data_IF_827977050774
#
_entry.id   IF_827977050774
#
_cell.length_a   1.000
_cell.length_b   1.000
_cell.length_c   1.000
_cell.angle_alpha   90.00
_cell.angle_beta   90.00
_cell.angle_gamma   90.00
#
_symmetry.space_group_name_H-M   'P 1'
#
loop_
_entity.id
_entity.type
_entity.pdbx_description
1 polymer ?
#
# COMPACT_ATOMS: atom_id res chain seq x y z
N UNK A 1 8.72 -22.90 11.03
CA UNK A 1 6.49 -23.25 11.86
C UNK A 1 5.81 -22.41 10.02
N UNK A 2 5.69 -23.22 9.15
CA UNK A 2 4.92 -22.06 8.07
C UNK A 2 3.45 -21.94 9.18
N UNK A 3 3.70 -20.22 9.65
CA UNK A 3 2.38 -20.29 9.59
C UNK A 3 0.98 -20.22 8.60
N UNK A 4 0.42 -20.86 9.18
CA UNK A 4 -0.92 -21.14 8.18
C UNK A 4 -1.20 -19.84 7.72
N UNK A 5 -0.77 -18.75 6.63
CA UNK A 5 -1.93 -17.96 6.34
C UNK A 5 -3.20 -18.29 6.35
N UNK A 6 -4.09 -17.41 7.03
CA UNK A 6 -5.26 -17.61 6.63
C UNK A 6 -5.90 -17.78 5.58
N UNK A 7 -7.24 -18.78 6.05
CA UNK A 7 -8.04 -18.41 4.66
C UNK A 7 -8.62 -16.92 4.60
N UNK A 8 -7.87 -17.53 3.26
CA UNK A 8 -8.58 -15.71 2.62
C UNK A 8 -9.75 -15.41 2.56
N UNK A 9 -10.85 -16.45 2.43
CA UNK A 9 -12.23 -16.06 2.43
C UNK A 9 -12.36 -15.41 3.47
N UNK A 10 -11.75 -15.39 4.48
CA UNK A 10 -12.64 -14.72 5.77
C UNK A 10 -11.73 -13.24 6.24
N UNK A 11 -10.90 -12.82 5.34
CA UNK A 11 -10.72 -11.85 5.05
C UNK A 11 -11.76 -10.54 5.11
N UNK A 12 -12.49 -10.71 3.80
CA UNK A 12 -13.44 -10.19 3.22
C UNK A 12 -14.58 -9.63 4.70
N UNK A 13 -14.83 -10.52 5.32
CA UNK A 13 -15.53 -10.42 7.02
C UNK A 13 -14.62 -10.38 7.60
N UNK A 14 -13.41 -9.81 7.85
CA UNK A 14 -12.41 -9.11 8.46
C UNK A 14 -12.79 -7.84 9.78
N UNK A 15 -14.06 -7.60 9.29
CA UNK A 15 -14.87 -6.49 9.99
C UNK A 15 -15.89 -7.24 11.36
N UNK A 16 -16.18 -8.10 10.81
CA UNK A 16 -17.32 -8.75 11.52
C UNK A 16 -16.33 -10.16 12.50
N UNK A 17 -15.51 -10.54 12.06
CA UNK A 17 -14.34 -11.67 12.69
C UNK A 17 -13.35 -11.51 13.96
N UNK A 18 -13.49 -12.24 14.85
CA UNK A 18 -12.37 -12.18 15.61
C UNK A 18 -11.08 -11.90 15.32
N UNK A 19 -10.00 -11.53 15.97
CA UNK A 19 -8.37 -11.44 15.53
C UNK A 19 -7.90 -12.77 15.13
N UNK A 20 -8.34 -13.78 15.72
CA UNK A 20 -7.55 -15.22 15.32
C UNK A 20 -8.19 -15.79 14.33
N UNK A 21 -9.30 -15.83 13.80
CA UNK A 21 -9.84 -16.10 12.67
C UNK A 21 -9.50 -15.49 11.19
N UNK A 22 -8.85 -14.01 11.26
CA UNK A 22 -8.50 -13.51 10.36
C UNK A 22 -6.82 -13.22 10.46
N UNK A 23 -6.08 -13.25 11.41
CA UNK A 23 -4.66 -13.29 11.49
C UNK A 23 -3.87 -14.15 12.60
N UNK A 24 -4.01 -15.16 12.78
CA UNK A 24 -3.94 -16.41 13.51
C UNK A 24 -4.36 -16.32 14.80
N UNK A 25 -3.43 -16.66 15.96
CA UNK A 25 -4.12 -16.94 17.41
C UNK A 25 -4.38 -15.84 17.93
N UNK A 26 -5.32 -15.47 18.83
CA UNK A 26 -6.02 -14.37 20.00
C UNK A 26 -4.52 -13.95 20.64
N UNK A 27 -3.55 -14.39 20.82
CA UNK A 27 -2.29 -13.98 21.39
C UNK A 27 -1.84 -13.30 20.54
N UNK A 28 -1.68 -13.22 19.12
CA UNK A 28 -0.93 -12.42 18.69
C UNK A 28 -2.04 -10.87 17.97
N UNK A 29 -3.19 -11.04 18.08
CA UNK A 29 -4.40 -10.17 17.54
C UNK A 29 -5.34 -9.92 18.98
N UNK A 30 -4.78 -9.94 20.41
CA UNK A 30 -6.05 -9.90 21.55
C UNK A 30 -6.76 -8.02 21.42
N UNK A 31 -8.33 -8.35 21.15
CA UNK A 31 -8.98 -6.93 20.61
C UNK A 31 -8.70 -7.07 19.28
N UNK A 32 -8.17 -7.61 18.03
CA UNK A 32 -7.85 -7.33 16.60
C UNK A 32 -9.35 -5.98 16.37
N UNK A 33 -10.56 -6.76 16.62
CA UNK A 33 -11.78 -5.63 16.24
C UNK A 33 -11.94 -4.66 16.80
N UNK A 34 -11.56 -4.47 18.10
CA UNK A 34 -11.36 -2.93 18.81
C UNK A 34 -10.91 -1.86 18.49
N UNK A 35 -9.43 -2.56 18.23
CA UNK A 35 -8.45 -1.71 18.25
C UNK A 35 -8.77 -1.49 16.05
N UNK A 36 -8.87 -2.21 15.38
CA UNK A 36 -9.53 -1.93 13.82
C UNK A 36 -10.53 -0.89 14.00
N UNK A 37 -11.86 -1.03 14.80
CA UNK A 37 -12.86 0.32 15.00
C UNK A 37 -11.87 1.46 15.49
N UNK A 38 -11.28 1.50 16.47
CA UNK A 38 -10.26 2.83 16.89
C UNK A 38 -9.80 3.40 15.70
N UNK A 39 -8.68 2.15 14.98
CA UNK A 39 -7.92 2.77 13.60
C UNK A 39 -9.38 3.94 12.41
N UNK A 40 -10.09 3.00 12.35
CA UNK A 40 -11.07 3.28 11.56
C UNK A 40 -11.44 4.85 11.84
N UNK A 41 -12.41 5.25 13.40
CA UNK A 41 -12.70 6.10 13.77
C UNK A 41 -11.31 7.24 13.80
N UNK A 42 -10.09 7.00 13.89
CA UNK A 42 -8.63 7.63 13.38
C UNK A 42 -8.89 8.38 12.06
N UNK A 43 -9.56 7.18 11.24
CA UNK A 43 -9.43 7.98 10.20
C UNK A 43 -9.93 8.82 9.80
N UNK A 44 -11.57 8.62 10.20
CA UNK A 44 -12.81 9.29 9.53
C UNK A 44 -12.68 11.17 10.34
N UNK A 45 -11.71 10.88 11.75
CA UNK A 45 -11.94 11.75 12.26
C UNK A 45 -10.80 12.81 11.98
N UNK A 46 -9.58 12.48 11.15
CA UNK A 46 -8.48 13.06 10.42
C UNK A 46 -9.29 13.73 9.31
N UNK A 47 -10.01 12.94 8.49
CA UNK A 47 -10.37 13.40 7.02
C UNK A 47 -11.53 14.37 7.16
N UNK A 48 -12.65 13.95 8.03
CA UNK A 48 -13.40 14.79 8.91
C UNK A 48 -12.81 16.62 9.36
N UNK A 49 -11.90 16.18 9.95
CA UNK A 49 -11.32 17.52 10.57
C UNK A 49 -10.37 18.15 9.54
N UNK A 50 -10.12 17.89 7.87
CA UNK A 50 -8.81 18.29 6.94
C UNK A 50 -7.99 18.22 7.66
N UNK A 51 -7.39 17.11 8.51
CA UNK A 51 -5.47 17.07 9.34
C UNK A 51 -5.20 16.29 8.14
N UNK A 52 -4.11 17.02 8.16
CA UNK A 52 -2.99 16.30 6.97
C UNK A 52 -1.96 15.46 7.65
N UNK A 53 -2.00 14.06 7.93
CA UNK A 53 -1.32 12.99 8.69
C UNK A 53 -0.91 12.40 7.29
N UNK A 54 0.27 11.37 7.73
CA UNK A 54 0.97 10.29 7.58
C UNK A 54 1.22 9.52 8.14
N UNK A 55 1.01 7.93 7.17
CA UNK A 55 1.19 6.79 7.87
C UNK A 55 2.03 6.04 6.87
N UNK A 56 3.24 5.45 7.88
CA UNK A 56 4.30 4.59 7.11
C UNK A 56 4.40 3.48 7.63
N UNK A 57 4.08 2.63 6.66
CA UNK A 57 4.20 1.24 6.74
C UNK A 57 5.36 0.76 6.54
N UNK A 58 6.02 -0.05 7.67
CA UNK A 58 6.82 -0.83 7.54
C UNK A 58 6.46 -2.34 6.93
N UNK A 59 8.01 -2.57 5.85
CA UNK A 59 8.06 -3.98 5.61
C UNK A 59 9.39 -4.34 5.74
N UNK A 60 9.67 -5.38 5.81
CA UNK A 60 10.93 -6.67 5.64
C UNK A 60 11.89 -5.55 4.89
N UNK A 61 11.21 -5.05 3.43
CA UNK A 61 12.35 -4.97 2.26
C UNK A 61 12.66 -3.35 2.89
N UNK A 62 12.27 -2.80 3.69
CA UNK A 62 12.23 -0.82 4.59
C UNK A 62 13.79 -1.18 4.93
N UNK A 63 13.63 -2.62 6.30
CA UNK A 63 14.70 -2.56 6.76
C UNK A 63 16.20 -2.89 5.93
N UNK A 64 16.07 -3.36 4.91
CA UNK A 64 17.14 -3.70 4.16
C UNK A 64 18.35 -2.44 3.92
N UNK A 65 16.78 -1.41 3.02
CA UNK A 65 17.01 -0.73 2.03
C UNK A 65 17.21 0.68 3.08
N UNK A 66 17.06 0.87 3.77
CA UNK A 66 17.35 1.91 5.16
C UNK A 66 18.51 1.73 5.57
N UNK A 67 19.05 0.30 6.01
CA UNK A 67 20.56 -0.35 5.94
C UNK A 67 21.73 -0.20 4.95
N UNK A 68 21.31 0.30 3.93
CA UNK A 68 21.86 0.04 2.81
C UNK A 68 22.39 -1.20 2.44
N UNK A 69 21.34 -2.10 2.74
CA UNK A 69 22.18 -3.66 2.74
C UNK A 69 21.80 -4.20 1.61
N UNK A 70 23.10 -4.79 0.66
CA UNK A 70 23.60 -5.31 -0.65
C UNK A 70 22.53 -6.89 -0.53
N UNK A 71 22.35 -7.17 0.44
CA UNK A 71 21.29 -8.55 0.56
C UNK A 71 20.11 -8.32 0.30
N UNK A 72 19.29 -7.22 0.47
CA UNK A 72 18.04 -6.61 0.13
C UNK A 72 17.90 -6.38 -0.79
N UNK A 73 19.15 -5.92 -1.50
CA UNK A 73 19.00 -5.44 -3.19
C UNK A 73 18.90 -7.13 -4.31
N UNK A 74 19.71 -8.57 -3.72
CA UNK A 74 19.47 -8.75 -4.10
C UNK A 74 18.12 -9.67 -5.00
N UNK A 75 16.80 -9.28 -4.43
CA UNK A 75 15.66 -9.63 -4.88
C UNK A 75 15.66 -8.99 -6.28
N UNK A 76 14.92 -9.84 -7.64
CA UNK A 76 14.99 -8.81 -8.70
C UNK A 76 13.65 -7.49 -8.81
N UNK A 77 12.64 -7.83 -7.97
CA UNK A 77 12.02 -6.53 -7.85
C UNK A 77 12.87 -5.12 -6.71
N UNK A 78 13.76 -5.34 -6.33
CA UNK A 78 14.81 -4.01 -5.78
C UNK A 78 15.82 -3.94 -6.42
N UNK A 79 16.16 -4.73 -7.24
CA UNK A 79 17.46 -4.16 -8.74
C UNK A 79 16.41 -3.14 -9.30
N UNK A 80 15.12 -3.21 -9.76
CA UNK A 80 14.19 -2.28 -10.48
C UNK A 80 14.30 -0.46 -10.00
N UNK A 81 14.65 -0.79 -8.77
CA UNK A 81 13.95 0.29 -8.14
C UNK A 81 14.93 1.94 -8.15
N UNK A 82 15.88 0.99 -8.58
CA UNK A 82 16.98 2.24 -8.57
C UNK A 82 18.72 1.79 -9.53
N UNK A 83 19.33 2.50 -10.45
CA UNK A 83 19.86 2.52 -11.55
C UNK A 83 21.13 2.57 -10.77
N UNK A 84 21.56 2.73 -9.77
CA UNK A 84 22.81 2.42 -8.89
C UNK A 84 21.94 2.39 -7.35
N UNK A 85 22.31 1.25 -6.51
CA UNK A 85 21.60 1.32 -5.18
C UNK A 85 22.74 1.93 -4.59
N UNK A 86 23.97 1.56 -5.12
CA UNK A 86 24.95 2.13 -3.80
C UNK A 86 25.56 3.36 -4.45
N UNK A 87 24.80 4.28 -5.41
CA UNK A 87 24.28 5.68 -5.50
C UNK A 87 23.85 6.81 -4.72
N UNK A 88 22.84 5.93 -4.22
CA UNK A 88 21.67 6.44 -3.28
C UNK A 88 21.92 6.83 -2.12
N UNK A 89 21.67 8.34 -1.90
CA UNK A 89 21.81 9.06 -0.69
C UNK A 89 20.86 8.28 0.42
N UNK A 90 21.70 7.05 1.09
CA UNK A 90 20.48 6.82 2.00
C UNK A 90 19.90 7.03 3.40
N UNK A 91 20.71 8.31 3.41
CA UNK A 91 20.90 8.44 4.75
C UNK A 91 19.22 9.69 4.80
N UNK A 92 18.93 10.53 3.48
CA UNK A 92 17.89 11.05 3.43
C UNK A 92 16.62 10.32 3.64
N UNK A 93 16.67 8.94 3.45
CA UNK A 93 15.58 8.16 3.04
C UNK A 93 15.40 7.43 4.97
N UNK A 94 16.52 7.57 5.42
CA UNK A 94 16.87 7.16 6.67
C UNK A 94 16.29 8.13 8.18
N UNK A 95 16.60 9.34 7.55
CA UNK A 95 16.03 10.62 8.38
C UNK A 95 14.30 11.09 8.21
N UNK A 96 14.51 10.86 6.56
CA UNK A 96 12.69 10.87 5.94
C UNK A 96 11.58 9.93 6.48
N UNK A 97 12.48 8.92 6.85
CA UNK A 97 11.18 7.61 7.69
C UNK A 97 10.92 7.93 9.35
N UNK A 98 11.21 8.72 9.36
CA UNK A 98 11.33 9.52 10.72
C UNK A 98 10.66 10.02 11.29
N UNK A 99 9.84 10.66 10.07
CA UNK A 99 9.10 12.11 10.38
C UNK A 99 7.57 11.91 9.60
N UNK A 100 7.17 10.76 9.56
CA UNK A 100 5.83 10.50 9.78
C UNK A 100 5.07 10.39 10.83
N UNK A 101 3.94 10.76 11.11
CA UNK A 101 3.08 11.02 12.27
C UNK A 101 2.54 9.76 12.71
N UNK A 102 2.62 8.76 11.97
CA UNK A 102 2.01 7.59 12.48
C UNK A 102 3.08 6.36 12.07
N UNK A 103 2.94 5.32 12.58
CA UNK A 103 3.95 4.14 11.93
C UNK A 103 2.52 2.94 12.38
N UNK A 104 2.95 1.96 10.99
CA UNK A 104 2.55 0.59 10.61
C UNK A 104 3.53 -0.11 10.69
N UNK A 105 3.12 -1.55 11.41
CA UNK A 105 4.33 -2.38 11.00
C UNK A 105 3.41 -4.12 11.24
N UNK A 106 3.98 -5.00 10.76
CA UNK A 106 3.44 -6.42 10.68
C UNK A 106 3.71 -7.04 11.91
N UNK A 107 2.80 -7.81 12.30
CA UNK A 107 2.80 -8.10 13.79
C UNK A 107 3.90 -9.10 14.22
N UNK A 108 4.51 -9.63 12.98
CA UNK A 108 5.33 -10.80 13.14
C UNK A 108 6.64 -9.83 14.41
N UNK A 109 6.96 -10.65 15.39
CA UNK A 109 7.88 -10.45 16.43
C UNK A 109 9.65 -9.93 15.63
N UNK A 110 9.79 -10.22 14.31
CA UNK A 110 11.02 -10.05 13.78
C UNK A 110 10.71 -8.95 12.96
N UNK A 111 9.58 -8.37 12.52
CA UNK A 111 9.22 -7.20 11.48
C UNK A 111 9.77 -6.07 12.72
N UNK A 112 8.66 -6.23 13.51
CA UNK A 112 8.84 -5.31 14.66
C UNK A 112 10.07 -4.43 15.26
N UNK A 113 11.09 -6.01 15.58
CA UNK A 113 12.66 -5.94 16.05
C UNK A 113 13.33 -5.04 14.99
N UNK A 114 13.33 -5.49 13.91
CA UNK A 114 13.77 -4.71 12.81
C UNK A 114 13.64 -3.50 12.25
N UNK A 115 11.93 -2.70 12.52
CA UNK A 115 11.54 -1.22 12.72
C UNK A 115 11.89 -0.47 13.78
N UNK A 116 12.03 -1.43 15.08
CA UNK A 116 12.53 -0.55 15.87
C UNK A 116 14.36 0.20 16.02
N UNK A 117 15.09 -1.44 15.21
CA UNK A 117 16.19 -0.82 14.83
C UNK A 117 17.01 0.41 13.89
N UNK A 118 15.62 0.50 13.09
CA UNK A 118 16.14 1.54 11.44
C UNK A 118 15.35 2.53 12.46
N UNK A 119 14.09 2.83 12.62
CA UNK A 119 13.00 3.77 13.15
C UNK A 119 12.67 3.71 14.51
N UNK A 120 13.78 4.48 15.41
CA UNK A 120 13.58 4.71 16.75
C UNK A 120 11.90 5.25 17.20
N UNK A 121 10.55 4.71 16.78
CA UNK A 121 9.21 5.41 17.14
C UNK A 121 8.63 4.21 17.72
N UNK A 122 7.68 4.55 18.40
CA UNK A 122 6.43 4.16 18.57
C UNK A 122 5.59 3.38 17.30
N UNK A 123 5.30 2.14 17.37
CA UNK A 123 4.28 1.63 16.98
C UNK A 123 3.05 1.76 17.10
N UNK A 124 2.59 2.30 16.03
CA UNK A 124 0.40 2.77 16.27
C UNK A 124 0.21 1.91 16.04
N UNK A 125 -0.44 1.10 14.91
CA UNK A 125 -0.74 0.14 14.41
C UNK A 125 -0.24 -1.11 13.91
N UNK A 126 -1.35 -2.30 13.49
CA UNK A 126 -0.70 -3.32 12.65
C UNK A 126 -0.92 -2.96 11.49
N UNK A 127 0.17 -3.35 10.82
CA UNK A 127 -0.03 -2.78 8.87
C UNK A 127 -1.14 -3.67 8.59
N UNK A 128 -1.96 -4.68 9.16
CA UNK A 128 -2.54 -5.61 8.88
C UNK A 128 -4.32 -5.10 9.26
N UNK A 129 -4.49 -3.87 9.60
CA UNK A 129 -5.32 -2.97 9.57
C UNK A 129 -5.58 -2.20 8.27
N UNK A 130 -4.44 -1.88 7.84
CA UNK A 130 -4.57 -1.14 6.31
C UNK A 130 -5.22 -2.14 5.81
N UNK A 131 -4.73 -3.38 5.43
CA UNK A 131 -4.93 -4.75 4.17
C UNK A 131 -6.16 -4.61 4.98
N UNK A 132 -6.69 -4.96 5.68
CA UNK A 132 -7.87 -5.70 6.26
C UNK A 132 -8.76 -4.59 5.45
N UNK A 133 -8.92 -2.88 6.15
CA UNK A 133 -9.65 -1.94 5.48
C UNK A 133 -10.18 -2.39 3.86
N UNK A 134 -8.74 -1.96 3.33
CA UNK A 134 -8.83 -2.44 2.17
C UNK A 134 -9.25 -3.48 1.02
N UNK A 135 -9.07 -5.14 1.90
CA UNK A 135 -9.81 -6.04 1.66
C UNK A 135 -11.50 -6.43 1.55
N UNK A 136 -11.68 -5.76 2.91
CA UNK A 136 -13.14 -6.15 3.06
C UNK A 136 -13.87 -4.64 2.11
N UNK A 137 -13.39 -3.66 1.55
CA UNK A 137 -13.39 -2.41 0.80
C UNK A 137 -14.16 -1.18 1.28
N UNK A 138 -14.09 -1.48 2.93
CA UNK A 138 -14.50 -0.17 4.27
C UNK A 138 -14.16 1.22 3.90
N UNK A 139 -12.89 1.27 3.30
CA UNK A 139 -11.90 2.77 3.56
C UNK A 139 -12.25 3.03 1.89
N UNK A 140 -12.92 1.84 0.89
CA UNK A 140 -13.23 3.03 -0.34
C UNK A 140 -14.69 3.10 -0.40
N UNK A 141 -15.21 2.38 0.06
CA UNK A 141 -16.77 2.86 1.05
C UNK A 141 -16.72 4.12 1.77
N UNK A 142 -16.36 4.40 2.53
CA UNK A 142 -16.58 5.32 3.90
C UNK A 142 -15.93 6.62 2.91
N UNK A 143 -15.13 6.51 2.41
CA UNK A 143 -13.97 7.58 1.95
C UNK A 143 -14.60 7.82 0.07
N UNK A 144 -15.66 7.58 -0.44
CA UNK A 144 -16.06 7.80 -2.06
C UNK A 144 -16.17 8.89 -2.00
N UNK A 145 -15.98 9.28 -2.83
CA UNK A 145 -15.89 10.61 -3.14
C UNK A 145 -15.03 11.72 -3.02
N UNK A 146 -13.48 11.27 -2.01
CA UNK A 146 -12.65 11.84 -1.78
C UNK A 146 -11.19 11.25 -1.57
N UNK A 147 -11.57 9.80 -1.94
CA UNK A 147 -10.19 8.96 -1.75
C UNK A 147 -9.35 8.91 -3.61
N UNK A 148 -7.98 9.09 -3.34
CA UNK A 148 -6.98 9.28 -4.24
C UNK A 148 -5.98 8.13 -4.14
N UNK A 149 -5.21 7.39 -5.20
CA UNK A 149 -4.45 6.32 -4.93
C UNK A 149 -2.95 7.31 -5.15
N UNK A 150 -1.77 7.24 -4.85
CA UNK A 150 -0.43 7.04 -4.93
C UNK A 150 0.15 6.03 -5.15
N UNK A 151 1.09 5.86 -6.88
CA UNK A 151 1.76 4.32 -6.93
C UNK A 151 2.34 4.57 -8.20
N UNK A 152 2.97 3.59 -8.81
CA UNK A 152 3.83 3.63 -9.70
C UNK A 152 3.07 3.82 -11.29
N UNK A 153 3.31 4.17 -11.93
CA UNK A 153 2.96 4.74 -12.91
C UNK A 153 1.95 3.98 -14.12
N UNK A 154 2.78 2.38 -13.92
CA UNK A 154 1.92 1.08 -14.45
C UNK A 154 0.81 1.03 -13.99
N UNK A 155 0.95 0.62 -12.27
CA UNK A 155 -0.44 0.06 -11.18
C UNK A 155 -1.70 1.11 -11.67
N UNK A 156 -1.54 2.62 -11.45
CA UNK A 156 -2.09 3.15 -11.43
C UNK A 156 -2.63 3.53 -13.38
N UNK A 157 -2.40 3.30 -14.05
CA UNK A 157 -2.98 3.30 -15.03
C UNK A 157 -3.89 1.85 -15.45
N UNK A 158 -3.09 0.17 -15.43
CA UNK A 158 -3.97 -0.86 -14.49
C UNK A 158 -5.47 -0.45 -14.06
N UNK A 159 -4.95 0.22 -12.25
CA UNK A 159 -6.17 0.46 -12.21
C UNK A 159 -7.42 1.58 -12.69
N UNK A 160 -6.64 2.55 -13.60
CA UNK A 160 -7.63 3.03 -14.24
C UNK A 160 -8.49 2.56 -15.25
N UNK A 161 -7.94 1.64 -16.11
CA UNK A 161 -8.51 0.80 -17.26
C UNK A 161 -9.60 -0.52 -16.19
N UNK A 162 -9.05 -0.89 -15.31
CA UNK A 162 -10.45 -1.62 -14.49
C UNK A 162 -11.35 -1.01 -13.82
N UNK A 163 -11.25 0.66 -13.28
CA UNK A 163 -12.41 1.09 -13.25
C UNK A 163 -13.46 1.84 -14.18
N UNK A 164 -13.13 1.55 -15.33
CA UNK A 164 -13.57 1.97 -16.59
C UNK A 164 -14.65 0.38 -16.58
N UNK A 165 -14.71 -0.44 -15.86
CA UNK A 165 -15.60 -2.04 -15.62
C UNK A 165 -16.49 -1.49 -14.84
N UNK A 166 -17.69 -1.80 -15.12
CA UNK A 166 -18.94 -1.80 -13.94
C UNK A 166 -19.03 -2.50 -13.14
N UNK A 167 -18.64 -3.49 -13.92
CA UNK A 167 -18.42 -5.13 -12.94
C UNK A 167 -17.25 -4.72 -11.28
N UNK A 168 -16.01 -3.97 -12.39
CA UNK A 168 -15.11 -3.25 -10.94
C UNK A 168 -15.67 -2.30 -9.93
N UNK A 169 -16.45 -1.37 -10.52
CA UNK A 169 -16.90 -0.45 -9.41
C UNK A 169 -17.77 -0.89 -8.67
N UNK A 170 -18.72 -1.86 -8.96
CA UNK A 170 -19.60 -2.82 -8.36
C UNK A 170 -18.92 -3.76 -7.50
N UNK A 171 -17.85 -4.12 -7.66
CA UNK A 171 -16.93 -5.01 -6.85
C UNK A 171 -16.02 -4.07 -5.57
N UNK A 172 -15.66 -2.88 -6.00
CA UNK A 172 -15.38 -2.40 -4.96
C UNK A 172 -16.21 -1.40 -4.12
N UNK A 173 -17.55 -1.52 -4.75
CA UNK A 173 -18.20 -0.48 -4.64
C UNK A 173 -17.92 1.50 -4.33
N UNK A 174 -17.61 1.34 -5.26
CA UNK A 174 -16.85 2.53 -5.50
C UNK A 174 -17.13 3.12 -7.01
N UNK A 175 -17.03 3.88 -7.64
CA UNK A 175 -18.04 4.54 -8.91
C UNK A 175 -15.66 4.95 -9.79
N UNK A 176 -15.78 5.59 -8.56
CA UNK A 176 -14.13 5.77 -9.20
C UNK A 176 -13.32 6.32 -7.96
N UNK A 177 -12.17 6.45 -8.64
CA UNK A 177 -10.81 7.44 -7.71
C UNK A 177 -11.46 8.78 -7.52
N UNK A 178 -10.39 10.07 -7.09
CA UNK A 178 -10.87 10.97 -7.25
C UNK A 178 -9.45 11.89 -8.17
N UNK A 179 -8.46 10.85 -7.44
CA UNK A 179 -7.00 10.79 -7.92
C UNK A 179 -6.33 10.25 -8.37
N UNK A 180 -5.26 9.93 -9.33
CA UNK A 180 -4.43 9.01 -9.86
C UNK A 180 -3.13 9.15 -9.67
N UNK A 181 -2.34 9.64 -8.40
CA UNK A 181 -1.13 9.87 -8.38
C UNK A 181 0.28 9.13 -8.90
N UNK A 182 0.49 9.57 -9.97
CA UNK A 182 1.69 8.35 -10.59
C UNK A 182 3.46 9.09 -9.82
N UNK A 183 3.85 7.64 -10.07
CA UNK A 183 5.38 8.00 -9.58
C UNK A 183 6.55 7.16 -11.00
N UNK A 184 7.25 6.93 -11.14
CA UNK A 184 7.77 5.87 -11.91
C UNK A 184 7.98 4.84 -11.26
N UNK A 185 7.83 3.63 -11.89
CA UNK A 185 8.07 2.02 -11.47
C UNK A 185 9.07 1.91 -11.24
N UNK A 186 10.09 2.43 -11.87
CA UNK A 186 11.63 2.15 -11.37
C UNK A 186 12.32 3.32 -11.00
N UNK A 187 13.71 3.27 -11.14
CA UNK A 187 14.13 4.80 -10.37
C UNK A 187 13.97 6.00 -9.71
N UNK A 188 12.95 5.55 -9.01
CA UNK A 188 12.45 6.57 -8.66
C UNK A 188 13.23 7.05 -7.03
N UNK A 189 14.13 6.35 -6.53
CA UNK A 189 14.41 6.49 -5.67
C UNK A 189 16.10 7.30 -6.02
N UNK A 190 15.72 7.60 -6.84
CA UNK A 190 17.86 8.25 -7.79
C UNK A 190 17.93 9.27 -8.04
N UNK A 191 16.82 10.10 -7.83
CA UNK A 191 16.50 11.57 -7.77
C UNK A 191 15.17 11.55 -6.72
N UNK A 192 15.07 12.05 -5.28
CA UNK A 192 13.92 11.67 -5.45
C UNK A 192 13.78 12.95 -4.79
N UNK A 193 14.21 14.42 -5.20
CA UNK A 193 13.80 15.87 -5.59
C UNK A 193 13.03 16.35 -6.59
N UNK A 194 13.23 15.53 -7.58
CA UNK A 194 12.44 15.03 -8.99
C UNK A 194 11.77 14.21 -8.73
N UNK A 195 11.25 13.26 -8.15
CA UNK A 195 10.19 12.94 -7.60
C UNK A 195 9.51 13.20 -7.03
N UNK A 196 9.60 14.02 -6.02
CA UNK A 196 9.25 14.97 -5.19
C UNK A 196 8.03 15.68 -5.67
N UNK A 197 8.29 16.53 -6.77
CA UNK A 197 8.48 17.47 -7.56
C UNK A 197 7.36 16.87 -8.82
N UNK A 198 7.16 15.61 -9.30
CA UNK A 198 6.62 15.34 -10.02
C UNK A 198 5.56 14.87 -9.13
N UNK A 199 5.13 14.47 -8.11
CA UNK A 199 4.20 14.34 -6.98
C UNK A 199 3.57 15.48 -6.45
N UNK A 200 4.36 16.31 -5.85
CA UNK A 200 4.11 17.06 -5.86
C UNK A 200 2.84 18.63 -6.46
N UNK A 201 3.21 18.46 -8.31
CA UNK A 201 2.74 19.11 -8.64
C UNK A 201 1.43 18.46 -9.29
N UNK A 202 1.46 17.20 -9.23
CA UNK A 202 -0.05 16.24 -9.34
C UNK A 202 -0.62 16.98 -8.15
N UNK A 203 -0.47 16.29 -7.05
CA UNK A 203 -1.57 16.80 -5.63
C UNK A 203 -1.58 18.30 -5.66
N UNK A 204 -0.83 19.25 -6.11
CA UNK A 204 -1.66 20.64 -5.89
C UNK A 204 -3.01 20.75 -6.58
N UNK A 205 -3.31 20.23 -7.52
CA UNK A 205 -4.82 20.00 -8.29
C UNK A 205 -5.88 19.11 -8.18
N UNK A 206 -5.11 18.27 -6.80
CA UNK A 206 -6.25 17.17 -5.71
C UNK A 206 -7.03 17.56 -4.86
N UNK A 207 -8.12 17.36 -5.34
CA UNK A 207 -9.31 16.96 -4.54
C UNK A 207 -9.88 15.57 -3.12
N UNK A 208 -8.83 15.02 -3.81
CA UNK A 208 -9.06 13.68 -2.53
C UNK A 208 -8.18 14.40 -0.78
N UNK A 209 -9.22 13.60 -0.05
CA UNK A 209 -8.47 13.71 1.46
C UNK A 209 -8.36 12.75 2.57
N UNK A 210 -8.03 11.69 1.34
CA UNK A 210 -6.95 10.78 1.72
C UNK A 210 -6.49 9.61 0.74
N UNK A 211 -5.29 9.60 0.78
CA UNK A 211 -4.47 8.74 -0.42
C UNK A 211 -4.67 7.41 0.03
N UNK A 212 -4.35 6.33 -0.66
CA UNK A 212 -3.71 5.16 -0.49
C UNK A 212 -2.51 5.22 -1.42
N UNK A 213 -2.08 4.99 -0.81
CA UNK A 213 -0.01 4.61 -1.33
C UNK A 213 0.36 3.29 -1.24
N UNK A 214 0.89 2.95 -2.47
CA UNK A 214 1.95 1.82 -2.60
C UNK A 214 3.36 2.33 -3.44
N UNK A 215 4.13 2.97 -2.70
CA UNK A 215 5.19 3.59 -3.63
C UNK A 215 6.35 3.13 -3.17
N UNK A 216 6.75 1.81 -2.82
CA UNK A 216 8.20 0.78 -2.49
C UNK A 216 8.36 1.79 -1.82
N UNK A 217 10.13 2.07 -1.78
CA UNK A 217 10.80 2.07 -0.93
C UNK A 217 11.38 3.76 -0.48
N UNK A 218 10.54 4.32 -2.38
CA UNK A 218 10.89 5.60 -1.77
C UNK A 218 10.17 6.50 -1.25
N UNK A 219 8.39 5.84 -0.61
CA UNK A 219 7.87 6.23 0.22
C UNK A 219 8.73 6.31 1.54
N UNK A 220 10.59 6.24 1.85
CA UNK A 220 10.80 6.42 2.83
C UNK A 220 11.23 7.83 3.39
N UNK A 221 11.49 8.64 1.86
CA UNK A 221 12.29 9.96 1.55
C UNK A 221 11.55 10.95 1.63
N UNK A 222 9.94 10.01 1.05
CA UNK A 222 9.07 11.49 0.18
C UNK A 222 7.82 11.57 1.46
N UNK A 223 7.28 10.38 1.66
CA UNK A 223 5.64 10.88 1.88
C UNK A 223 5.56 12.16 3.61
N UNK A 224 6.60 11.73 3.90
CA UNK A 224 6.53 13.36 5.05
C UNK A 224 6.33 14.47 4.16
N UNK A 225 6.73 14.35 2.87
CA UNK A 225 7.70 15.63 2.52
C UNK A 225 5.77 16.08 1.62
N UNK A 226 4.69 14.95 1.56
CA UNK A 226 3.84 15.34 0.80
C UNK A 226 2.57 16.39 1.75
N UNK A 227 2.45 16.39 2.94
CA UNK A 227 1.95 17.50 3.71
C UNK A 227 1.85 18.67 3.26
N UNK A 228 2.88 19.45 2.54
CA UNK A 228 2.94 20.85 1.70
C UNK A 228 1.81 20.49 0.92
N UNK A 229 1.67 20.03 -0.35
CA UNK A 229 0.82 19.95 -1.23
C UNK A 229 -0.56 19.85 -1.02
N UNK A 230 -0.74 19.45 -0.45
CA UNK A 230 -2.33 19.43 0.00
C UNK A 230 -2.48 19.07 1.57
N UNK A 231 -3.70 19.33 1.78
CA UNK A 231 -3.98 19.18 3.24
C UNK A 231 -4.66 17.42 2.85
N UNK A 232 -4.14 16.39 3.02
CA UNK A 232 -4.81 15.05 3.15
C UNK A 232 -4.09 14.33 4.50
N UNK A 233 -4.97 13.03 4.38
CA UNK A 233 -4.43 11.86 5.04
C UNK A 233 -3.60 10.86 4.37
N UNK A 234 -2.23 10.37 4.41
CA UNK A 234 -1.27 9.85 3.29
C UNK A 234 -1.02 8.42 3.97
N UNK A 235 -2.03 7.12 3.89
CA UNK A 235 -1.77 5.79 4.03
C UNK A 235 -1.24 4.96 3.14
N UNK A 236 -0.33 4.75 3.65
CA UNK A 236 0.72 3.58 2.99
C UNK A 236 -0.12 2.19 3.39
N UNK A 237 -0.33 2.12 2.25
CA UNK A 237 -1.06 0.36 2.69
C UNK A 237 -0.31 -0.96 1.71
N UNK A 238 0.58 -0.28 1.10
CA UNK A 238 1.62 -1.55 0.25
C UNK A 238 0.85 -2.08 -0.71
N UNK A 239 1.15 -3.51 -0.66
CA UNK A 239 0.71 -4.54 -1.15
C UNK A 239 -0.87 -4.45 -2.04
N UNK A 240 -1.97 -3.75 -1.01
CA UNK A 240 -3.31 -3.22 -0.87
C UNK A 240 -3.31 -2.51 -2.98
N UNK A 241 -1.90 -1.78 -2.98
CA UNK A 241 -2.39 -1.11 -4.07
C UNK A 241 -1.66 -2.03 -5.28
N UNK A 242 -1.08 -3.10 -4.97
CA UNK A 242 -0.67 -4.28 -6.16
C UNK A 242 -1.91 -5.10 -6.58
N UNK A 243 -2.94 -5.72 -5.05
CA UNK A 243 -4.26 -5.41 -4.76
C UNK A 243 -5.20 -4.88 -5.89
N UNK A 244 -5.62 -4.06 -6.12
CA UNK A 244 -6.54 -3.31 -6.78
C UNK A 244 -5.69 -3.04 -8.21
N UNK A 245 -4.78 -3.49 -8.41
CA UNK A 245 -4.44 -3.34 -10.25
C UNK A 245 -4.73 -5.01 -10.26
N UNK A 246 -5.11 -5.97 -9.51
CA UNK A 246 -5.16 -7.13 -9.74
C UNK A 246 -4.09 -7.76 -9.61
N UNK A 247 -2.77 -7.40 -9.09
CA UNK A 247 -1.49 -8.23 -9.11
C UNK A 247 -1.62 -8.19 -7.78
N UNK A 248 -1.76 -10.13 -7.30
CA UNK A 248 -1.56 -10.76 -6.12
C UNK A 248 -0.56 -11.81 -5.58
N UNK A 249 -0.09 -11.20 -4.62
CA UNK A 249 0.92 -12.17 -4.05
C UNK A 249 -0.17 -13.91 -3.77
N UNK A 250 0.07 -14.97 -4.36
CA UNK A 250 -1.20 -15.87 -3.74
C UNK A 250 -0.40 -16.47 -2.17
N UNK A 251 0.86 -16.08 -2.00
CA UNK A 251 1.30 -16.17 -0.87
C UNK A 251 1.03 -15.21 0.43
N UNK A 252 0.12 -14.07 0.14
CA UNK A 252 -0.57 -13.46 0.64
C UNK A 252 -2.03 -13.01 0.26
N UNK A 253 -2.46 -14.13 1.04
CA UNK A 253 -3.80 -14.41 1.17
C UNK A 253 -4.73 -13.28 1.11
N UNK A 254 -4.76 -11.95 1.72
CA UNK A 254 -5.31 -10.85 2.46
C UNK A 254 -6.64 -10.65 0.95
N UNK A 255 -6.23 -10.87 0.11
CA UNK A 255 -6.61 -9.82 -1.40
C UNK A 255 -7.47 -11.28 -2.38
N UNK A 256 -7.99 -12.33 -1.89
CA UNK A 256 -7.73 -13.47 -2.62
C UNK A 256 -8.82 -13.26 -4.01
N UNK A 257 -10.01 -12.56 -3.73
CA UNK A 257 -11.11 -12.69 -4.84
C UNK A 257 -10.70 -11.65 -5.68
N UNK A 258 -9.39 -10.86 -5.41
CA UNK A 258 -9.00 -9.94 -6.23
C UNK A 258 -8.48 -10.30 -7.51
N UNK A 259 -7.65 -11.40 -7.61
CA UNK A 259 -6.96 -12.26 -8.92
C UNK A 259 -8.19 -12.56 -9.75
N UNK A 260 -9.34 -12.41 -9.27
CA UNK A 260 -10.57 -12.31 -10.61
C UNK A 260 -10.23 -11.34 -11.19
N UNK A 261 -9.52 -10.21 -10.93
CA UNK A 261 -10.23 -8.70 -11.57
C UNK A 261 -8.46 -8.37 -12.11
N UNK A 262 -8.73 -8.87 -13.03
CA UNK A 262 -7.35 -8.96 -13.89
C UNK A 262 -7.53 -8.36 -15.67
N UNK A 263 -6.86 -7.59 -16.08
CA UNK A 263 -7.12 -7.41 -17.64
C UNK A 263 -6.41 -8.56 -18.29
N UNK A 264 -7.11 -8.82 -19.46
CA UNK A 264 -6.61 -9.57 -20.35
C UNK A 264 -5.00 -9.28 -21.07
N UNK A 265 -5.24 -7.72 -21.01
CA UNK A 265 -4.39 -7.60 -22.11
C UNK A 265 -2.43 -7.45 -21.21
N UNK A 266 -2.11 -8.58 -21.41
CA UNK A 266 -0.90 -8.97 -20.62
C UNK A 266 0.28 -8.06 -20.90
N UNK A 267 0.63 -7.34 -21.74
CA UNK A 267 1.27 -6.48 -21.80
C UNK A 267 1.19 -4.97 -21.16
N UNK A 268 -0.02 -4.94 -20.67
CA UNK A 268 0.00 -3.42 -19.79
C UNK A 268 0.73 -4.15 -18.56
N UNK A 269 1.17 -5.36 -17.90
CA UNK A 269 1.73 -5.73 -16.95
C UNK A 269 3.23 -6.27 -17.17
N UNK A 270 3.77 -5.58 -18.14
CA UNK A 270 5.04 -5.64 -18.76
C UNK A 270 6.30 -4.92 -17.82
N UNK A 271 7.39 -5.33 -17.65
CA UNK A 271 7.83 -4.29 -16.29
C UNK A 271 7.50 -4.52 -14.99
N UNK A 272 6.56 -4.44 -14.38
CA UNK A 272 5.78 -5.05 -13.38
C UNK A 272 6.60 -6.13 -13.09
N UNK A 273 7.46 -5.89 -11.60
CA UNK A 273 8.11 -7.50 -11.13
C UNK A 273 7.27 -8.25 -10.60
N UNK A 274 6.10 -8.54 -11.18
CA UNK A 274 5.41 -9.40 -10.45
C UNK A 274 4.90 -10.60 -11.28
N UNK A 275 5.68 -11.11 -12.63
CA UNK A 275 5.21 -11.64 -13.47
C UNK A 275 5.69 -12.82 -13.10
N UNK A 276 5.44 -13.31 -12.09
CA UNK A 276 5.27 -14.32 -10.56
C UNK A 276 4.40 -14.73 -10.19
N UNK A 277 3.04 -13.54 -10.57
CA UNK A 277 2.03 -13.70 -9.63
C UNK A 277 0.97 -13.09 -10.97
N UNK A 278 1.25 -12.72 -12.05
CA UNK A 278 0.64 -12.28 -13.12
C UNK A 278 0.19 -13.96 -13.97
N UNK A 279 -1.01 -13.61 -14.26
CA UNK A 279 -1.71 -15.51 -14.98
C UNK A 279 -2.01 -16.01 -13.96
N UNK A 280 -2.02 -16.31 -12.74
CA UNK A 280 -2.11 -17.47 -11.95
C UNK A 280 -3.35 -17.89 -11.47
N UNK A 281 -3.81 -16.26 -11.58
CA UNK A 281 -5.47 -15.98 -11.25
C UNK A 281 -6.39 -16.10 -12.49
N UNK A 282 -8.06 -16.54 -12.08
CA UNK A 282 -8.92 -16.64 -13.02
C UNK A 282 -8.79 -15.54 -13.87
N UNK A 283 -8.80 -14.93 -15.12
CA UNK A 283 -8.82 -13.36 -15.39
C UNK A 283 -10.72 -13.57 -15.71
N UNK A 284 -11.22 -12.33 -14.91
CA UNK A 284 -12.49 -11.63 -15.93
C UNK A 284 -11.80 -10.81 -16.99
N UNK A 285 -12.29 -11.71 -17.99
CA UNK A 285 -12.30 -10.92 -18.98
C UNK A 285 -13.33 -9.82 -19.32
N UNK A 286 -12.74 -8.55 -18.74
CA UNK A 286 -13.77 -7.65 -19.37
C UNK A 286 -13.56 -7.42 -20.99
N UNK A 287 -14.04 -7.73 -21.08
CA UNK A 287 -14.82 -7.86 -22.94
C UNK A 287 -14.94 -6.68 -22.66
N UNK A 288 -14.03 -5.70 -23.76
CA UNK A 288 -14.67 -4.81 -24.24
C UNK A 288 -15.49 -4.96 -25.49
N UNK A 289 -16.55 -4.79 -25.39
CA UNK A 289 -17.50 -4.24 -26.21
C UNK A 289 -17.50 -3.29 -26.98
#
# INVERSE_FOLDING_TARGET
>A
MVMAFLDLYKINDCINLDAHTCFGTEESYPNFQKDLEKFKSLLVDLVSNNQSKTFYKFGDGDYYFLRADSVGSASPGRRALSKSYDQINHQDFVDGSKLCDYYTCEIYPENRSKFKEVIPKDINFPAEYGYALVANKWILQEFAGKIGLIGADIKMNIIKNLMEAPQYQEYLGLEKFEDYISLPQRFACDDLEATERMVGEQLKNSTSKIFLMGMGHVKSGLIHRLKKYTDAVFLDVGAAIDALSGIIDIERPYFGDWTNYQIDEMSLYEGVDFLAYVGKGKHILLERE
#
